data_IF_898045621236
#
_entry.id   IF_898045621236
#
_cell.length_a   1.000
_cell.length_b   1.000
_cell.length_c   1.000
_cell.angle_alpha   90.00
_cell.angle_beta   90.00
_cell.angle_gamma   90.00
#
_symmetry.space_group_name_H-M   'P 1'
#
loop_
_entity.id
_entity.type
_entity.pdbx_description
1 polymer ?
#
# COMPACT_ATOMS: atom_id res chain seq x y z
N UNK A 1 -16.76 -39.20 4.37
CA UNK A 1 -17.50 -38.01 5.12
C UNK A 1 -16.38 -37.19 6.48
N UNK A 2 -15.97 -36.55 6.02
CA UNK A 2 -14.96 -35.17 6.76
C UNK A 2 -15.87 -33.83 7.04
N UNK A 3 -15.85 -33.32 8.65
CA UNK A 3 -16.75 -32.37 8.63
C UNK A 3 -16.28 -31.37 8.64
N UNK A 4 -16.82 -29.99 8.12
CA UNK A 4 -16.79 -28.93 7.85
C UNK A 4 -15.98 -28.18 8.80
N UNK A 5 -15.47 -27.79 9.41
CA UNK A 5 -15.38 -26.41 10.05
C UNK A 5 -15.52 -25.03 9.63
N UNK A 6 -16.60 -24.79 10.46
CA UNK A 6 -17.46 -23.75 10.26
C UNK A 6 -16.31 -22.37 10.74
N UNK A 7 -15.93 -21.66 9.90
CA UNK A 7 -15.56 -20.86 11.16
C UNK A 7 -16.57 -19.88 11.61
N UNK A 8 -16.30 -18.54 12.82
CA UNK A 8 -17.07 -18.52 13.44
C UNK A 8 -17.23 -16.61 12.42
N UNK A 9 -18.19 -16.28 12.05
CA UNK A 9 -18.38 -14.85 11.89
C UNK A 9 -18.47 -13.83 12.57
N UNK A 10 -17.62 -13.09 12.80
CA UNK A 10 -17.32 -12.24 13.54
C UNK A 10 -18.70 -10.91 13.21
N UNK A 11 -19.49 -10.91 13.47
CA UNK A 11 -20.83 -9.38 13.40
C UNK A 11 -19.90 -8.69 14.22
N UNK A 12 -19.26 -7.80 13.27
CA UNK A 12 -18.78 -6.02 13.81
C UNK A 12 -19.68 -5.59 13.64
N UNK A 13 -20.68 -5.57 14.99
CA UNK A 13 -21.75 -4.19 15.09
C UNK A 13 -21.11 -3.27 14.75
N UNK A 14 -21.90 -2.55 13.80
CA UNK A 14 -22.01 -1.16 13.67
C UNK A 14 -22.14 0.18 14.94
N UNK A 15 -20.72 0.19 15.72
CA UNK A 15 -20.64 0.90 16.70
C UNK A 15 -21.16 2.26 16.11
N UNK A 16 -22.54 2.66 16.59
CA UNK A 16 -22.70 4.17 16.77
C UNK A 16 -22.19 4.79 17.31
N UNK A 17 -21.05 5.57 16.99
CA UNK A 17 -20.78 6.89 17.73
C UNK A 17 -21.95 7.63 17.64
N UNK A 18 -22.59 7.75 18.91
CA UNK A 18 -23.53 8.60 19.18
C UNK A 18 -22.45 9.32 20.21
N UNK A 19 -22.63 10.75 19.91
CA UNK A 19 -22.62 11.98 21.20
C UNK A 19 -22.19 11.78 22.33
N UNK A 20 -20.68 11.17 22.91
CA UNK A 20 -20.29 11.21 24.44
C UNK A 20 -19.04 11.72 23.66
N UNK A 21 -19.11 13.05 24.74
CA UNK A 21 -17.94 13.40 25.78
C UNK A 21 -17.12 14.80 24.82
N UNK A 22 -17.87 15.26 24.58
CA UNK A 22 -17.28 16.46 24.18
C UNK A 22 -18.24 18.06 25.01
N UNK A 23 -18.90 17.71 26.28
CA UNK A 23 -19.59 19.09 27.04
C UNK A 23 -18.25 19.58 27.92
N UNK A 24 -17.30 19.17 27.85
CA UNK A 24 -16.38 19.48 29.17
C UNK A 24 -15.42 19.93 29.11
N UNK A 25 -14.52 19.71 28.00
CA UNK A 25 -13.34 20.35 27.26
C UNK A 25 -13.24 21.58 26.73
N UNK A 26 -14.20 22.01 26.53
CA UNK A 26 -14.50 23.47 25.88
C UNK A 26 -14.24 24.47 27.01
N UNK A 27 -14.87 23.87 28.32
CA UNK A 27 -14.70 25.28 29.31
C UNK A 27 -13.33 26.00 29.62
N UNK A 28 -12.28 24.82 29.04
CA UNK A 28 -10.86 25.20 30.04
C UNK A 28 -10.03 26.09 28.79
N UNK A 29 -11.19 26.30 28.07
CA UNK A 29 -9.95 27.28 26.89
C UNK A 29 -9.95 28.61 27.59
N UNK A 30 -8.96 28.78 28.61
CA UNK A 30 -8.50 30.02 29.32
C UNK A 30 -7.81 30.95 27.85
N UNK A 31 -8.12 31.85 27.78
CA UNK A 31 -7.37 33.14 26.87
C UNK A 31 -6.02 33.07 27.09
N UNK A 32 -5.45 32.81 25.64
CA UNK A 32 -4.20 33.52 25.49
C UNK A 32 -2.70 32.68 25.29
N UNK A 33 -2.54 31.04 25.49
CA UNK A 33 -1.52 30.58 25.93
C UNK A 33 -0.65 29.54 24.43
N UNK A 34 -1.89 29.52 23.49
CA UNK A 34 -1.41 28.86 22.75
C UNK A 34 -1.84 26.91 23.09
N UNK A 35 -2.32 27.15 23.98
CA UNK A 35 -2.33 25.45 24.73
C UNK A 35 -3.92 25.27 24.63
N UNK A 36 -4.29 23.77 24.37
CA UNK A 36 -5.74 23.47 24.01
C UNK A 36 -6.09 22.14 23.04
N UNK A 37 -7.49 21.70 23.36
CA UNK A 37 -7.63 20.70 22.17
C UNK A 37 -7.74 21.22 21.37
N UNK A 38 -7.32 20.01 19.31
CA UNK A 38 -8.05 20.43 18.51
C UNK A 38 -8.02 19.63 17.87
N UNK A 39 -8.55 19.49 16.56
CA UNK A 39 -8.97 18.73 15.61
C UNK A 39 -8.39 19.52 14.33
N UNK A 40 -8.05 18.24 13.65
CA UNK A 40 -7.56 18.66 12.37
C UNK A 40 -7.74 17.52 11.52
N UNK A 41 -7.80 17.98 9.84
CA UNK A 41 -8.09 17.30 8.59
C UNK A 41 -7.37 17.62 7.68
N UNK A 42 -7.01 16.54 7.19
CA UNK A 42 -5.77 16.66 5.98
C UNK A 42 -6.58 15.82 5.22
N UNK A 43 -5.97 16.42 3.68
CA UNK A 43 -5.73 15.78 2.30
C UNK A 43 -4.04 14.90 2.00
N UNK A 44 -4.56 14.12 2.32
CA UNK A 44 -2.75 12.75 2.34
C UNK A 44 -2.78 12.43 0.90
N UNK A 45 -1.68 12.89 0.34
CA UNK A 45 -1.11 11.99 -0.80
C UNK A 45 0.36 11.17 -0.30
N UNK A 46 0.00 9.55 -0.35
CA UNK A 46 0.74 8.77 -0.01
C UNK A 46 1.32 8.27 -1.27
N UNK A 47 2.48 7.75 -0.83
CA UNK A 47 3.42 6.75 -2.00
C UNK A 47 3.89 6.29 -1.30
N UNK A 48 3.31 4.30 -1.42
CA UNK A 48 3.27 3.02 -0.61
C UNK A 48 3.98 2.53 -1.74
N UNK A 49 5.39 1.94 -0.78
CA UNK A 49 6.64 1.25 -1.00
C UNK A 49 6.37 -0.19 -0.34
N UNK A 50 6.60 -1.44 -1.61
CA UNK A 50 5.75 -2.32 -0.58
C UNK A 50 7.20 -3.27 -1.15
N UNK A 51 7.91 -3.81 -0.44
CA UNK A 51 8.66 -4.71 -1.01
C UNK A 51 8.41 -6.36 -0.64
N UNK A 52 9.00 -7.36 -1.58
CA UNK A 52 8.55 -8.59 -1.27
C UNK A 52 10.05 -9.09 -1.48
N UNK A 53 10.74 -9.94 -0.06
CA UNK A 53 11.51 -10.71 0.06
C UNK A 53 11.32 -12.25 -0.17
N UNK A 54 11.63 -12.43 -1.30
CA UNK A 54 11.16 -14.23 -1.43
C UNK A 54 12.76 -14.75 -1.57
N UNK A 55 12.64 -16.37 -0.29
CA UNK A 55 13.96 -16.56 -0.18
C UNK A 55 14.48 -17.38 -1.51
N UNK A 56 15.82 -17.18 -1.27
CA UNK A 56 17.06 -17.86 -2.06
C UNK A 56 16.46 -19.41 -2.45
N UNK A 57 16.45 -19.58 -4.21
CA UNK A 57 16.81 -20.75 -5.03
C UNK A 57 17.49 -21.76 -3.97
N UNK A 58 16.60 -23.16 -2.77
CA UNK A 58 17.05 -23.74 -1.86
C UNK A 58 17.57 -25.27 -2.52
N UNK A 59 18.67 -26.25 -2.61
CA UNK A 59 18.70 -27.48 -3.25
C UNK A 59 19.11 -27.44 -4.16
N UNK A 60 18.62 -28.38 -5.18
CA UNK A 60 19.02 -28.90 -6.56
C UNK A 60 19.11 -27.50 -7.75
N UNK A 61 18.07 -26.34 -7.34
CA UNK A 61 17.84 -25.37 -8.13
C UNK A 61 18.58 -23.98 -7.34
N UNK A 62 19.70 -24.14 -6.61
CA UNK A 62 20.25 -23.02 -6.15
C UNK A 62 21.72 -22.71 -7.18
N UNK A 63 21.29 -21.19 -7.29
CA UNK A 63 21.62 -20.33 -8.48
C UNK A 63 21.17 -20.37 -9.87
N UNK A 64 19.91 -20.81 -9.92
CA UNK A 64 18.94 -20.79 -10.92
C UNK A 64 18.20 -19.79 -10.56
N UNK A 65 18.00 -18.64 -11.54
CA UNK A 65 16.73 -17.80 -11.29
C UNK A 65 15.49 -18.31 -11.39
N UNK A 66 15.04 -18.10 -10.24
CA UNK A 66 13.51 -18.61 -10.74
C UNK A 66 12.65 -17.66 -10.87
N UNK A 67 12.25 -17.48 -11.93
CA UNK A 67 11.76 -16.43 -12.93
C UNK A 67 10.30 -16.71 -12.59
N UNK A 68 10.09 -16.70 -11.50
CA UNK A 68 8.62 -16.99 -11.11
C UNK A 68 7.61 -15.86 -11.36
N UNK A 69 6.27 -15.62 -11.31
CA UNK A 69 5.31 -15.19 -11.39
C UNK A 69 5.82 -13.66 -10.11
N UNK A 70 6.47 -13.91 -9.36
CA UNK A 70 6.80 -13.64 -8.02
C UNK A 70 7.89 -12.16 -7.96
N UNK A 71 8.54 -12.31 -9.44
CA UNK A 71 9.25 -10.97 -9.55
C UNK A 71 9.17 -10.01 -9.89
N UNK A 72 7.70 -10.08 -10.74
CA UNK A 72 7.04 -8.86 -11.37
C UNK A 72 6.37 -7.96 -10.05
N UNK A 73 6.18 -8.75 -8.61
CA UNK A 73 5.89 -8.20 -7.42
C UNK A 73 6.94 -7.45 -6.20
N UNK A 74 8.12 -8.09 -6.73
CA UNK A 74 9.16 -7.38 -6.02
C UNK A 74 8.95 -6.02 -5.47
N UNK A 75 9.04 -5.09 -5.97
CA UNK A 75 8.82 -3.76 -5.67
C UNK A 75 7.42 -3.10 -5.99
N UNK A 76 6.34 -3.19 -5.56
CA UNK A 76 5.39 -2.36 -6.06
C UNK A 76 5.44 -1.19 -5.49
N UNK A 77 5.00 -0.31 -6.53
CA UNK A 77 5.06 1.59 -5.83
C UNK A 77 3.93 1.58 -6.71
N UNK A 78 3.10 2.24 -5.59
CA UNK A 78 1.41 3.22 -5.65
C UNK A 78 1.82 4.27 -5.23
N UNK A 79 0.38 4.86 -5.72
CA UNK A 79 -0.18 6.45 -5.18
C UNK A 79 -1.35 6.27 -4.51
N UNK A 80 -1.94 7.12 -3.26
CA UNK A 80 -2.62 6.81 -3.22
C UNK A 80 -3.72 8.53 -2.71
N UNK A 81 -4.20 8.76 -2.78
CA UNK A 81 -4.99 10.21 -2.36
C UNK A 81 -5.98 9.98 -1.24
N UNK A 82 -5.70 9.96 0.21
CA UNK A 82 -6.87 9.48 1.37
C UNK A 82 -6.88 10.73 2.20
N UNK A 83 -8.38 11.10 2.89
CA UNK A 83 -8.34 12.21 3.91
C UNK A 83 -8.10 11.47 5.34
N UNK A 84 -7.77 12.25 6.16
CA UNK A 84 -7.08 12.00 7.56
C UNK A 84 -8.02 13.01 8.41
N UNK A 85 -8.13 12.36 9.29
CA UNK A 85 -8.74 12.82 10.55
C UNK A 85 -7.89 12.69 12.17
N UNK A 86 -7.75 14.51 13.01
CA UNK A 86 -6.76 13.74 14.07
C UNK A 86 -7.55 15.02 15.28
N UNK A 87 -7.60 14.07 16.36
CA UNK A 87 -7.81 15.00 17.41
C UNK A 87 -6.44 15.46 18.31
N UNK A 88 -6.34 16.02 18.94
CA UNK A 88 -5.20 16.00 20.06
C UNK A 88 -5.32 17.17 21.26
N UNK A 89 -4.28 17.48 21.70
CA UNK A 89 -3.89 18.30 22.22
C UNK A 89 -2.58 18.92 22.65
N UNK A 90 -2.74 20.49 22.31
CA UNK A 90 -1.48 21.24 22.42
C UNK A 90 -1.11 21.95 23.68
N UNK A 91 0.42 21.46 24.37
CA UNK A 91 0.80 21.47 25.66
C UNK A 91 1.60 22.99 25.28
N UNK A 92 1.57 23.73 24.09
CA UNK A 92 2.43 24.90 24.10
C UNK A 92 3.69 24.61 23.14
N UNK A 93 4.44 23.78 23.24
CA UNK A 93 5.75 23.19 22.75
C UNK A 93 5.28 21.68 22.25
N UNK A 94 4.49 21.02 23.07
CA UNK A 94 4.37 19.47 22.22
C UNK A 94 2.55 19.43 22.13
N UNK A 95 2.77 18.62 21.18
CA UNK A 95 0.92 18.03 21.12
C UNK A 95 1.40 16.46 20.70
N UNK A 96 0.44 15.74 21.57
CA UNK A 96 -0.29 14.70 21.10
C UNK A 96 -1.24 14.70 20.40
N UNK A 97 -1.66 13.63 19.26
CA UNK A 97 -2.45 13.62 18.01
C UNK A 97 -2.87 12.19 18.28
N UNK A 98 -4.29 11.93 18.36
CA UNK A 98 -4.66 10.67 17.59
C UNK A 98 -5.31 10.90 16.22
N UNK A 99 -4.83 10.19 15.34
CA UNK A 99 -5.05 9.77 14.16
C UNK A 99 -5.71 9.16 13.41
N UNK A 100 -6.56 8.96 12.41
CA UNK A 100 -7.12 7.98 11.68
C UNK A 100 -7.11 8.36 10.05
N UNK A 101 -6.67 7.69 9.00
CA UNK A 101 -6.64 7.54 8.24
C UNK A 101 -7.26 6.28 7.38
N UNK A 102 -8.40 6.34 6.16
CA UNK A 102 -9.11 5.72 5.15
C UNK A 102 -8.36 5.97 4.02
N UNK A 103 -7.26 4.41 3.45
CA UNK A 103 -6.77 4.38 2.74
C UNK A 103 -7.94 3.91 1.35
N UNK A 104 -7.77 4.56 -0.12
CA UNK A 104 -8.09 4.54 -1.48
C UNK A 104 -7.51 2.92 -1.63
N UNK A 105 -8.42 1.88 -2.16
CA UNK A 105 -8.48 0.94 -2.87
C UNK A 105 -7.51 0.94 -4.31
N UNK A 106 -6.31 0.12 -4.94
CA UNK A 106 -6.39 0.23 -6.14
C UNK A 106 -5.60 -1.07 -6.47
N UNK A 107 -5.64 -1.24 -7.64
CA UNK A 107 -5.45 -2.31 -8.50
C UNK A 107 -4.11 -2.02 -9.59
N UNK A 108 -3.33 -3.05 -9.16
CA UNK A 108 -2.62 -3.44 -10.34
C UNK A 108 -2.40 -4.32 -11.01
N UNK A 109 -2.42 -4.28 -12.45
CA UNK A 109 -2.27 -5.56 -13.27
C UNK A 109 -1.33 -5.57 -14.58
N UNK A 110 -0.81 -6.51 -14.38
CA UNK A 110 0.49 -7.06 -15.09
C UNK A 110 0.33 -8.07 -16.12
N UNK A 111 0.79 -7.75 -17.31
CA UNK A 111 0.34 -8.40 -18.60
C UNK A 111 2.20 -9.20 -19.17
N UNK A 112 2.85 -10.08 -19.30
CA UNK A 112 3.89 -10.19 -20.16
C UNK A 112 3.56 -11.47 -21.16
N UNK A 113 4.34 -11.11 -21.99
CA UNK A 113 4.46 -12.28 -23.11
C UNK A 113 5.92 -13.08 -23.22
N UNK A 114 6.58 -13.41 -23.34
CA UNK A 114 7.97 -14.03 -23.54
C UNK A 114 7.61 -15.24 -24.56
N UNK A 115 8.63 -15.29 -25.83
CA UNK A 115 8.53 -16.35 -27.12
C UNK A 115 9.56 -16.69 -26.63
N UNK A 116 10.07 -18.04 -26.58
CA UNK A 116 11.33 -18.77 -26.48
C UNK A 116 10.93 -19.72 -28.12
N UNK A 117 12.14 -19.66 -28.53
CA UNK A 117 12.62 -20.55 -29.79
C UNK A 117 13.05 -22.24 -29.10
N UNK A 118 12.28 -23.06 -29.34
CA UNK A 118 12.95 -24.83 -29.04
C UNK A 118 13.43 -24.83 -29.98
N UNK A 119 13.33 -24.89 -31.61
CA UNK A 119 13.99 -25.96 -32.36
C UNK A 119 13.47 -24.84 -33.74
N UNK A 120 14.64 -24.60 -34.90
CA UNK A 120 14.26 -23.79 -36.32
C UNK A 120 15.00 -25.09 -36.88
N UNK A 121 14.38 -25.62 -37.86
CA UNK A 121 15.11 -26.85 -38.76
C UNK A 121 15.36 -25.66 -39.38
N UNK A 122 16.66 -26.00 -40.26
CA UNK A 122 17.40 -24.75 -41.45
C UNK A 122 17.09 -25.48 -42.63
N UNK A 123 16.60 -26.84 -42.95
CA UNK A 123 17.02 -27.26 -44.33
C UNK A 123 14.97 -26.78 -44.69
N UNK A 124 14.04 -27.10 -44.05
CA UNK A 124 12.74 -26.49 -44.60
C UNK A 124 11.95 -25.60 -44.02
N UNK A 125 12.74 -24.66 -42.88
CA UNK A 125 12.51 -23.16 -42.47
C UNK A 125 11.54 -23.63 -41.29
N UNK A 126 11.03 -24.64 -41.00
CA UNK A 126 10.03 -25.45 -39.63
C UNK A 126 10.91 -24.54 -38.54
N UNK A 127 9.72 -23.97 -37.43
CA UNK A 127 9.85 -23.06 -36.27
C UNK A 127 9.07 -23.42 -35.10
N UNK A 128 8.94 -24.12 -33.94
CA UNK A 128 8.63 -24.11 -33.26
C UNK A 128 9.18 -23.20 -31.76
N UNK A 129 8.36 -22.77 -31.19
CA UNK A 129 8.34 -21.82 -30.48
C UNK A 129 7.37 -21.83 -29.21
N UNK A 130 7.87 -21.48 -28.04
CA UNK A 130 7.49 -21.84 -26.75
C UNK A 130 6.78 -20.25 -26.35
N UNK A 131 5.21 -20.03 -26.10
CA UNK A 131 5.21 -18.80 -25.61
C UNK A 131 3.86 -18.78 -24.15
N UNK A 132 4.97 -18.42 -23.66
CA UNK A 132 4.56 -18.24 -22.17
C UNK A 132 4.07 -16.81 -21.83
N UNK A 133 2.50 -16.37 -21.64
CA UNK A 133 2.00 -15.60 -21.49
C UNK A 133 1.37 -15.74 -19.61
N UNK A 134 1.81 -14.30 -19.45
CA UNK A 134 1.18 -14.24 -17.82
C UNK A 134 0.86 -13.23 -17.59
N UNK A 135 -0.27 -13.33 -17.03
CA UNK A 135 -0.99 -12.02 -16.55
C UNK A 135 -1.60 -12.19 -15.01
N UNK A 136 -1.50 -11.31 -14.38
CA UNK A 136 -0.99 -10.77 -12.89
C UNK A 136 -2.41 -9.85 -12.71
N UNK A 137 -3.28 -9.83 -11.48
CA UNK A 137 -4.01 -8.69 -11.44
C UNK A 137 -3.95 -8.93 -9.69
N UNK A 138 -3.12 -7.49 -9.25
CA UNK A 138 -3.39 -7.69 -7.68
C UNK A 138 -3.76 -6.63 -7.17
N UNK A 139 -4.95 -6.74 -6.18
CA UNK A 139 -5.54 -6.01 -5.44
C UNK A 139 -4.98 -5.74 -4.38
N UNK A 140 -4.72 -4.31 -3.99
CA UNK A 140 -4.34 -3.85 -2.69
C UNK A 140 -5.34 -2.96 -1.98
N UNK A 141 -5.44 -3.62 -0.35
CA UNK A 141 -6.30 -2.29 0.12
C UNK A 141 -5.10 -2.02 1.55
N UNK A 142 -4.69 -1.22 1.55
CA UNK A 142 -4.52 -0.52 2.85
C UNK A 142 -5.68 0.49 2.86
N UNK A 143 -6.22 -0.54 4.20
CA UNK A 143 -7.97 -0.44 4.54
C UNK A 143 -7.80 0.76 5.30
N UNK A 144 -7.30 0.66 6.45
CA UNK A 144 -7.09 2.10 7.27
C UNK A 144 -5.92 1.67 8.78
N UNK A 145 -5.57 3.23 9.19
CA UNK A 145 -4.68 3.52 10.06
C UNK A 145 -5.15 4.17 11.31
N UNK A 146 -4.91 3.64 12.56
CA UNK A 146 -5.22 4.48 13.80
C UNK A 146 -3.80 4.83 14.25
N UNK A 147 -3.63 5.98 14.82
CA UNK A 147 -2.52 6.33 15.00
C UNK A 147 -2.34 7.29 15.93
N UNK A 148 -0.92 7.31 16.89
CA UNK A 148 -0.52 8.13 17.67
C UNK A 148 0.46 8.86 17.30
N UNK A 149 0.71 10.68 17.68
CA UNK A 149 1.58 11.08 17.53
C UNK A 149 2.17 11.76 18.45
N UNK A 150 3.16 11.89 18.44
CA UNK A 150 3.68 13.18 19.59
C UNK A 150 4.87 14.25 19.01
N UNK A 151 4.82 15.19 18.83
CA UNK A 151 4.95 16.41 18.13
C UNK A 151 5.83 17.54 18.95
N UNK A 152 7.04 17.75 18.49
CA UNK A 152 7.16 19.01 18.82
C UNK A 152 7.25 20.36 17.86
N UNK A 153 6.30 21.47 18.40
CA UNK A 153 6.96 22.77 17.46
C UNK A 153 7.61 23.71 17.84
N UNK A 154 8.60 23.83 16.91
CA UNK A 154 9.37 25.11 16.94
C UNK A 154 9.06 26.47 16.85
N UNK A 155 9.49 26.78 17.66
CA UNK A 155 8.67 28.25 18.08
C UNK A 155 10.16 29.65 17.34
N UNK A 156 9.41 29.98 16.26
CA UNK A 156 10.57 30.34 15.35
C UNK A 156 10.07 32.17 15.82
N UNK A 157 9.29 32.84 16.48
CA UNK A 157 8.45 33.92 17.02
C UNK A 157 7.55 34.47 15.71
N UNK A 158 7.14 33.46 14.60
CA UNK A 158 6.55 33.76 13.65
C UNK A 158 5.56 32.95 13.40
N UNK A 159 4.69 33.65 12.28
CA UNK A 159 3.38 32.90 11.94
C UNK A 159 3.85 30.88 11.64
N UNK A 160 4.99 30.97 11.04
CA UNK A 160 5.88 29.44 10.43
C UNK A 160 5.77 29.12 11.77
N UNK A 161 5.62 27.97 11.97
CA UNK A 161 5.97 26.16 13.49
C UNK A 161 6.29 25.25 12.51
N UNK A 162 7.34 25.10 12.08
CA UNK A 162 7.96 24.23 11.86
C UNK A 162 7.36 23.01 13.17
N UNK A 163 7.77 22.13 12.72
CA UNK A 163 7.17 20.81 13.57
C UNK A 163 8.43 19.31 13.07
N UNK A 164 8.60 18.80 13.99
CA UNK A 164 8.67 17.00 14.01
C UNK A 164 8.48 16.46 14.98
N UNK A 165 7.96 15.08 14.59
CA UNK A 165 8.05 14.09 15.58
C UNK A 165 7.71 12.97 15.44
N UNK A 166 7.64 11.63 16.41
CA UNK A 166 7.38 10.26 15.87
C UNK A 166 6.07 10.02 16.21
N UNK A 167 5.63 9.39 15.27
CA UNK A 167 4.44 8.07 15.47
C UNK A 167 4.45 6.88 15.43
N UNK A 168 3.49 5.92 16.21
CA UNK A 168 2.92 4.88 16.08
C UNK A 168 2.01 4.51 15.32
N UNK A 169 1.54 3.67 14.40
CA UNK A 169 0.34 3.36 14.84
C UNK A 169 0.06 1.83 14.29
N UNK A 170 -0.87 1.55 13.94
CA UNK A 170 -1.76 0.25 13.69
C UNK A 170 -2.28 0.36 12.79
N UNK A 171 -1.80 -0.64 11.36
CA UNK A 171 -2.27 -0.55 10.06
C UNK A 171 -3.18 -1.44 9.75
N UNK A 172 -4.27 -1.61 8.58
CA UNK A 172 -4.78 -3.16 8.62
C UNK A 172 -5.00 -3.03 7.00
N UNK A 173 -3.95 -3.91 6.51
CA UNK A 173 -3.86 -3.81 4.84
C UNK A 173 -4.09 -5.07 4.65
N UNK A 174 -4.79 -4.73 2.97
CA UNK A 174 -5.10 -6.46 2.64
C UNK A 174 -5.02 -6.62 1.09
N UNK A 175 -4.62 -7.79 1.07
CA UNK A 175 -3.88 -8.12 -0.29
C UNK A 175 -4.51 -9.60 -1.35
N UNK A 176 -5.02 -9.13 -2.39
CA UNK A 176 -5.23 -10.24 -3.01
C UNK A 176 -4.86 -10.36 -4.53
N UNK A 177 -4.14 -11.34 -4.55
CA UNK A 177 -2.98 -11.53 -6.32
C UNK A 177 -3.71 -12.45 -7.31
N UNK A 178 -4.42 -12.75 -8.39
CA UNK A 178 -4.81 -13.48 -8.92
C UNK A 178 -3.66 -13.69 -9.83
N UNK A 179 -3.04 -14.45 -10.08
CA UNK A 179 -2.35 -15.18 -10.97
C UNK A 179 -2.76 -15.93 -12.57
N UNK A 180 -2.79 -15.76 -14.08
CA UNK A 180 -2.39 -16.90 -14.44
C UNK A 180 -1.40 -16.94 -15.64
N UNK A 181 -0.55 -18.20 -15.69
CA UNK A 181 0.29 -18.53 -16.28
C UNK A 181 -0.22 -19.79 -17.60
N UNK A 182 0.02 -18.77 -19.10
CA UNK A 182 -0.42 -19.73 -20.15
C UNK A 182 0.69 -20.12 -20.51
N UNK A 183 0.87 -21.43 -21.21
CA UNK A 183 2.13 -22.12 -21.92
C UNK A 183 1.56 -22.92 -23.14
N UNK A 184 1.87 -22.24 -24.34
CA UNK A 184 1.57 -22.46 -25.77
C UNK A 184 2.47 -22.59 -26.48
N UNK A 185 2.68 -24.02 -27.24
CA UNK A 185 3.65 -24.14 -27.89
C UNK A 185 3.22 -23.87 -29.35
N UNK A 186 3.82 -22.82 -30.29
CA UNK A 186 3.72 -22.92 -31.41
C UNK A 186 4.51 -23.08 -32.57
N UNK A 187 4.04 -23.92 -33.23
CA UNK A 187 4.81 -24.71 -34.57
C UNK A 187 4.07 -24.02 -35.70
N UNK A 188 5.28 -22.98 -36.99
CA UNK A 188 4.99 -22.51 -37.95
C UNK A 188 5.48 -23.44 -38.93
N UNK A 189 4.97 -23.58 -40.04
CA UNK A 189 5.54 -24.29 -41.06
C UNK A 189 5.73 -23.00 -42.67
N UNK A 190 6.93 -22.40 -43.13
CA UNK A 190 6.66 -22.09 -44.31
C UNK A 190 6.07 -22.69 -45.37
N UNK A 191 5.38 -21.86 -46.24
CA UNK A 191 5.30 -22.47 -47.35
C UNK A 191 6.22 -21.79 -48.29
N UNK A 192 5.73 -22.23 -49.80
CA UNK A 192 6.46 -21.11 -50.50
C UNK A 192 6.63 -19.99 -50.69
N UNK A 193 7.15 -19.19 -51.26
CA UNK A 193 7.41 -17.50 -51.01
C UNK A 193 5.84 -16.99 -51.49
N UNK A 194 5.34 -16.24 -50.57
CA UNK A 194 4.49 -15.61 -50.99
C UNK A 194 3.12 -16.39 -50.60
N UNK A 195 3.50 -17.79 -50.08
CA UNK A 195 2.38 -18.09 -48.95
C UNK A 195 2.72 -17.74 -47.68
N UNK A 196 0.57 -18.46 -47.18
CA UNK A 196 0.74 -17.74 -45.98
C UNK A 196 1.06 -18.83 -45.22
N UNK A 197 1.83 -19.16 -44.24
CA UNK A 197 2.36 -20.33 -43.27
C UNK A 197 1.26 -20.60 -42.46
N UNK A 198 1.24 -22.22 -42.49
CA UNK A 198 0.49 -23.01 -41.21
C UNK A 198 1.06 -23.00 -40.20
N UNK A 199 -0.25 -22.15 -39.35
CA UNK A 199 0.58 -22.12 -37.55
C UNK A 199 -0.77 -23.29 -36.79
N UNK A 200 0.10 -23.86 -36.16
CA UNK A 200 -0.35 -25.12 -34.74
C UNK A 200 -0.03 -24.47 -33.91
N UNK A 201 -1.09 -24.55 -32.80
CA UNK A 201 -0.88 -24.16 -31.33
C UNK A 201 -1.73 -25.22 -30.45
N UNK A 202 -0.66 -25.36 -29.80
CA UNK A 202 -0.63 -26.33 -28.54
C UNK A 202 -0.68 -25.92 -27.19
N UNK A 203 -1.71 -25.50 -26.64
CA UNK A 203 -1.72 -25.36 -25.23
C UNK A 203 -0.76 -26.86 -24.33
N UNK A 204 -0.01 -26.32 -23.52
CA UNK A 204 0.81 -27.01 -22.76
C UNK A 204 -0.24 -27.09 -21.18
N UNK A 205 0.07 -25.61 -20.82
CA UNK A 205 -0.26 -25.67 -19.33
C UNK A 205 -1.02 -24.21 -19.33
N UNK A 206 -1.74 -24.33 -18.14
CA UNK A 206 -2.76 -23.38 -17.70
C UNK A 206 -2.23 -23.30 -15.92
N UNK A 207 -1.81 -22.72 -15.63
CA UNK A 207 -1.44 -22.74 -14.24
C UNK A 207 -2.34 -21.54 -13.62
N UNK A 208 -3.31 -21.12 -12.89
CA UNK A 208 -4.24 -20.34 -12.24
C UNK A 208 -3.56 -20.45 -10.86
N UNK A 209 -3.02 -19.22 -10.08
CA UNK A 209 -2.69 -18.95 -8.27
C UNK A 209 -3.64 -18.10 -8.02
N UNK A 210 -4.18 -17.92 -6.84
CA UNK A 210 -5.16 -17.04 -6.09
C UNK A 210 -4.38 -17.41 -4.90
N UNK A 211 -3.55 -15.87 -4.12
CA UNK A 211 -3.55 -15.42 -3.23
C UNK A 211 -4.48 -14.82 -2.32
N UNK A 212 -4.77 -14.69 -0.97
CA UNK A 212 -5.55 -13.32 -0.31
C UNK A 212 -4.96 -13.10 1.21
N UNK A 213 -4.68 -12.05 1.29
CA UNK A 213 -4.27 -12.21 2.36
C UNK A 213 -4.29 -10.93 3.20
N UNK A 214 -4.37 -10.94 4.53
CA UNK A 214 -4.61 -9.80 5.54
C UNK A 214 -4.00 -9.48 6.53
N UNK A 215 -3.05 -8.36 6.71
CA UNK A 215 -2.09 -8.45 7.53
C UNK A 215 -2.76 -6.77 8.27
N UNK A 216 -2.88 -7.15 9.90
CA UNK A 216 -2.76 -5.91 11.05
C UNK A 216 -1.37 -5.90 11.70
N UNK A 217 -0.89 -4.91 11.16
CA UNK A 217 0.74 -4.35 12.00
C UNK A 217 0.46 -2.96 12.25
N UNK A 218 1.46 -3.14 13.95
CA UNK A 218 2.04 -1.89 14.33
C UNK A 218 3.27 -1.72 13.63
N UNK A 219 3.28 -0.68 13.42
CA UNK A 219 4.05 0.49 12.69
C UNK A 219 4.88 1.63 13.35
N UNK A 220 5.86 2.14 12.74
CA UNK A 220 6.87 3.28 13.47
C UNK A 220 7.01 4.29 12.77
N UNK A 221 6.76 5.67 12.61
CA UNK A 221 7.07 6.60 11.69
C UNK A 221 8.04 7.78 12.37
N UNK A 222 8.09 8.67 11.44
CA UNK A 222 8.17 10.15 11.70
C UNK A 222 7.47 11.24 11.35
N UNK A 223 7.27 12.07 11.51
CA UNK A 223 6.53 13.44 11.01
C UNK A 223 7.41 14.23 11.09
N UNK A 224 7.14 15.00 9.72
CA UNK A 224 7.82 16.58 9.77
C UNK A 224 7.25 17.63 9.18
N UNK A 225 6.99 19.09 9.39
CA UNK A 225 6.32 19.60 8.24
C UNK A 225 6.43 20.99 9.14
N UNK A 226 5.22 21.64 8.55
CA UNK A 226 5.28 23.58 9.20
C UNK A 226 3.85 23.61 8.89
N UNK A 227 3.17 24.18 10.55
CA UNK A 227 2.17 24.90 10.54
C UNK A 227 2.33 26.64 10.28
N UNK A 228 1.09 27.06 9.86
CA UNK A 228 0.93 28.55 9.42
C UNK A 228 -0.29 29.27 10.20
N UNK A 229 -0.07 29.59 10.95
CA UNK A 229 -1.02 30.40 12.07
C UNK A 229 -1.38 31.81 11.17
N UNK A 230 -2.93 30.88 10.45
CA UNK A 230 -3.55 32.61 9.98
C UNK A 230 -4.46 32.82 10.93
N UNK A 231 -4.93 32.27 12.27
CA UNK A 231 -5.84 33.12 13.41
C UNK A 231 -5.41 32.13 14.53
N UNK A 232 -5.02 33.25 15.56
CA UNK A 232 -4.77 32.17 16.96
C UNK A 232 -5.67 30.96 16.88
N UNK A 233 -6.83 31.05 16.31
CA UNK A 233 -7.16 29.27 16.32
C UNK A 233 -7.45 28.62 15.35
N UNK A 234 -6.96 28.95 14.16
CA UNK A 234 -6.78 28.37 12.59
C UNK A 234 -5.04 28.16 12.45
N UNK A 235 -5.06 27.14 11.94
CA UNK A 235 -3.77 26.57 11.58
C UNK A 235 -3.49 25.99 10.27
N UNK A 236 -3.15 26.71 8.92
CA UNK A 236 -2.92 25.69 7.88
C UNK A 236 -1.86 24.49 7.80
N UNK A 237 -1.57 23.62 7.84
CA UNK A 237 -0.66 22.58 8.25
C UNK A 237 0.12 22.44 6.59
N UNK A 238 1.44 22.03 6.54
CA UNK A 238 1.78 21.11 5.30
C UNK A 238 2.91 20.21 6.18
N UNK A 239 2.62 18.85 6.21
CA UNK A 239 3.18 18.10 6.49
C UNK A 239 3.77 16.43 5.70
N UNK A 240 4.78 15.85 6.01
CA UNK A 240 5.54 14.92 6.01
C UNK A 240 5.18 13.73 6.88
N UNK A 241 5.29 12.25 6.26
CA UNK A 241 5.45 11.33 6.82
C UNK A 241 5.56 10.27 6.83
N UNK A 242 6.60 9.60 7.02
CA UNK A 242 7.51 8.74 6.87
C UNK A 242 6.75 7.42 7.58
N UNK A 243 6.32 6.05 7.74
CA UNK A 243 6.03 5.28 8.31
C UNK A 243 6.84 3.79 7.70
N UNK A 244 6.84 3.17 8.74
CA UNK A 244 7.38 1.84 8.25
C UNK A 244 6.38 0.76 9.13
N UNK A 245 5.60 0.17 8.35
CA UNK A 245 4.80 -0.93 9.23
C UNK A 245 5.11 -2.21 9.82
N UNK A 246 6.96 -2.79 9.36
CA UNK A 246 7.15 -3.65 9.68
C UNK A 246 7.44 -4.36 8.34
N UNK A 247 7.55 -6.28 9.29
CA UNK A 247 8.69 -7.10 8.22
C UNK A 247 7.00 -8.07 8.42
N UNK A 248 6.21 -8.35 7.13
CA UNK A 248 5.42 -9.38 7.49
C UNK A 248 5.60 -10.68 6.34
N UNK A 249 5.52 -11.94 7.06
CA UNK A 249 7.05 -12.51 6.36
C UNK A 249 8.12 -12.39 5.44
N UNK A 250 7.52 -12.61 4.18
CA UNK A 250 8.75 -11.48 3.33
C UNK A 250 8.19 -10.73 2.53
N UNK A 251 7.84 -9.53 3.35
CA UNK A 251 7.18 -8.50 2.76
C UNK A 251 7.20 -7.34 4.26
N UNK A 252 8.29 -6.72 3.37
CA UNK A 252 8.71 -4.97 3.69
C UNK A 252 7.57 -3.78 3.41
N UNK A 253 6.96 -3.16 4.46
CA UNK A 253 5.97 -2.34 3.68
C UNK A 253 6.24 -1.01 4.66
N UNK A 254 6.41 0.37 3.52
CA UNK A 254 6.76 1.42 3.83
C UNK A 254 5.98 2.35 3.06
N UNK A 255 5.70 3.62 3.79
CA UNK A 255 4.62 4.50 3.49
C UNK A 255 5.37 6.01 3.44
N UNK A 256 5.43 6.95 2.46
CA UNK A 256 5.65 8.08 2.44
C UNK A 256 4.54 9.28 2.61
N UNK A 257 4.00 9.90 2.80
CA UNK A 257 2.85 10.80 2.67
C UNK A 257 2.97 12.19 2.88
N UNK A 258 2.45 13.05 1.89
CA UNK A 258 3.13 14.27 1.81
C UNK A 258 1.25 14.56 2.00
N UNK A 259 0.85 15.81 2.96
CA UNK A 259 -0.25 16.47 3.22
C UNK A 259 -0.56 17.79 3.56
N UNK A 260 -1.71 18.00 3.05
CA UNK A 260 -2.21 19.48 3.43
C UNK A 260 -3.70 19.59 4.39
N UNK A 261 -3.69 20.46 5.19
CA UNK A 261 -4.88 20.02 6.41
C UNK A 261 -4.74 21.58 6.72
N UNK A 262 -5.79 21.59 7.58
CA UNK A 262 -6.56 22.90 8.28
C UNK A 262 -6.77 22.17 9.94
N UNK A 263 -6.24 22.74 10.68
CA UNK A 263 -6.19 22.35 12.50
C UNK A 263 -6.65 23.70 12.79
N UNK A 264 -8.06 23.13 13.74
CA UNK A 264 -8.87 24.11 14.53
C UNK A 264 -8.08 23.94 15.70
N UNK A 265 -8.50 24.66 16.67
CA UNK A 265 -7.84 24.83 18.02
C UNK A 265 -9.14 25.80 18.86
N UNK A 266 -9.85 25.04 19.62
CA UNK A 266 -10.68 25.30 20.71
C UNK A 266 -10.37 26.39 21.77
#
# INVERSE_FOLDING_TARGET
>A
MNPARKKPSLLFSSLLFSSLLFPSAAQAAGEGNGRGPYVQADLAYAYEHITRDYPDASGANQGKKISTVSDYFKNIRTHSIHPRVSVGYDFGGWRIAADYARYRKWNDNKYSVSIKELLRNKDNGNRRDRKTENQENGTFHAVSSLGLSAVYDFDTGSRFKPYAGVRVAYGHVRHSIDSTKKTIEVTTIPHAPNATPTIYRVPKTQDAHQESDSISSLGFGAVAGVGIDITPKLTLDAGYRYHYWGRLENTRFKTHEASLGVRYRF
#
